data_IF_436126987487
#
_entry.id   IF_436126987487
#
_cell.length_a   1.000
_cell.length_b   1.000
_cell.length_c   1.000
_cell.angle_alpha   90.00
_cell.angle_beta   90.00
_cell.angle_gamma   90.00
#
_symmetry.space_group_name_H-M   'P 1'
#
loop_
_entity.id
_entity.type
_entity.pdbx_description
1 polymer ?
#
# COMPACT_ATOMS: atom_id res chain seq x y z
N UNK A 1 37.44 14.10 35.43
CA UNK A 1 37.60 12.50 34.70
C UNK A 1 36.96 12.21 33.96
N UNK A 2 36.43 11.71 32.90
CA UNK A 2 35.44 10.67 32.67
C UNK A 2 36.00 9.53 32.13
N UNK A 3 35.34 8.72 33.08
CA UNK A 3 35.83 6.90 32.84
C UNK A 3 35.08 6.24 31.27
N UNK A 4 35.73 5.08 30.87
CA UNK A 4 35.30 4.72 29.57
C UNK A 4 35.09 3.28 30.24
N UNK A 5 33.32 3.01 30.09
CA UNK A 5 33.00 1.54 30.01
C UNK A 5 32.89 1.24 28.52
N UNK A 6 33.64 -0.15 28.15
CA UNK A 6 33.77 -1.20 27.49
C UNK A 6 32.77 -2.18 27.44
N UNK A 7 31.45 -2.43 26.84
CA UNK A 7 30.48 -3.09 26.39
C UNK A 7 31.02 -4.55 25.71
N UNK A 8 31.81 -4.59 25.64
CA UNK A 8 32.12 -6.63 24.85
C UNK A 8 31.52 -7.89 24.34
N UNK A 9 31.26 -7.56 25.47
CA UNK A 9 30.25 -9.24 26.11
C UNK A 9 29.42 -9.18 24.91
N UNK A 10 29.38 -10.08 24.17
CA UNK A 10 27.89 -10.53 23.28
C UNK A 10 27.01 -11.81 23.85
N UNK A 11 26.14 -11.46 24.01
CA UNK A 11 24.91 -12.53 24.46
C UNK A 11 23.77 -12.96 23.78
N UNK A 12 24.19 -12.31 22.54
CA UNK A 12 23.08 -12.19 21.35
C UNK A 12 23.06 -13.63 20.51
N UNK A 13 24.54 -13.32 19.61
CA UNK A 13 25.30 -14.11 18.50
C UNK A 13 25.63 -15.37 18.83
N UNK A 14 25.66 -16.39 17.71
CA UNK A 14 26.76 -17.28 17.93
C UNK A 14 28.33 -17.40 17.94
N UNK A 15 28.80 -17.80 18.22
CA UNK A 15 30.28 -17.65 18.11
C UNK A 15 30.82 -17.78 16.82
N UNK A 16 30.48 -18.04 15.49
CA UNK A 16 31.12 -17.72 14.44
C UNK A 16 30.89 -16.76 13.99
N UNK A 17 29.53 -15.99 14.04
CA UNK A 17 29.01 -14.70 13.76
C UNK A 17 30.65 -13.73 14.49
N UNK A 18 30.00 -13.74 15.77
CA UNK A 18 31.20 -13.00 16.39
C UNK A 18 32.41 -13.13 15.36
N UNK A 19 33.32 -14.13 15.19
CA UNK A 19 34.29 -14.54 14.76
C UNK A 19 34.40 -13.97 13.60
N UNK A 20 33.84 -13.88 12.59
CA UNK A 20 33.15 -13.62 11.51
C UNK A 20 33.34 -12.27 11.39
N UNK A 21 32.59 -11.26 11.97
CA UNK A 21 32.39 -9.97 12.48
C UNK A 21 33.72 -9.18 12.80
N UNK A 22 34.65 -10.10 13.80
CA UNK A 22 35.54 -9.54 14.73
C UNK A 22 36.70 -9.64 13.05
N UNK A 23 36.55 -11.07 12.18
CA UNK A 23 37.73 -10.86 11.44
C UNK A 23 37.71 -9.60 10.32
N UNK A 24 36.43 -9.52 9.75
CA UNK A 24 35.92 -8.49 8.81
C UNK A 24 36.06 -7.36 8.95
N UNK A 25 36.02 -7.14 10.22
CA UNK A 25 35.87 -5.55 10.95
C UNK A 25 37.71 -5.02 10.79
N UNK A 26 38.33 -6.05 11.62
CA UNK A 26 39.51 -6.44 11.67
C UNK A 26 40.51 -5.68 10.50
N UNK A 27 40.33 -6.56 9.43
CA UNK A 27 40.77 -6.30 8.01
C UNK A 27 40.23 -4.66 7.23
N UNK A 28 39.18 -4.57 7.80
CA UNK A 28 38.28 -3.05 6.97
C UNK A 28 38.90 -1.66 7.61
N UNK A 29 39.44 -2.16 8.91
CA UNK A 29 39.52 -0.44 9.71
C UNK A 29 41.21 -0.22 10.03
N UNK A 30 41.88 -1.57 9.35
CA UNK A 30 43.28 -1.77 9.66
C UNK A 30 44.15 -1.21 8.43
N UNK A 31 44.90 0.48 8.64
CA UNK A 31 45.16 0.28 7.38
C UNK A 31 44.67 1.74 6.79
N UNK A 32 43.45 2.59 7.22
CA UNK A 32 43.02 3.71 6.79
C UNK A 32 41.92 3.21 6.04
N UNK A 33 40.58 4.10 6.14
CA UNK A 33 39.67 4.60 5.67
C UNK A 33 38.49 5.54 6.62
N UNK A 34 38.89 4.74 7.71
CA UNK A 34 37.55 5.19 8.64
C UNK A 34 38.72 5.54 10.10
N UNK A 35 38.07 7.33 10.74
CA UNK A 35 38.46 7.26 11.67
C UNK A 35 39.20 6.55 12.86
N UNK A 36 38.57 5.45 12.67
CA UNK A 36 38.63 4.71 13.91
C UNK A 36 39.00 3.21 13.80
N UNK A 37 39.79 2.69 14.60
CA UNK A 37 40.45 1.18 14.49
C UNK A 37 39.51 0.08 15.65
N UNK A 38 39.18 -0.51 14.97
CA UNK A 38 38.69 -1.87 15.38
C UNK A 38 39.12 -2.18 16.94
N UNK A 39 40.83 -2.17 16.98
CA UNK A 39 41.15 -3.22 17.75
C UNK A 39 41.04 -2.47 19.17
N UNK A 40 41.22 -3.40 20.20
CA UNK A 40 40.17 -3.15 21.24
C UNK A 40 38.90 -2.85 21.79
N UNK A 41 38.22 -2.73 20.86
CA UNK A 41 36.88 -2.86 20.76
C UNK A 41 36.07 -4.47 19.98
N UNK A 42 36.98 -5.42 19.93
CA UNK A 42 36.70 -6.45 19.31
C UNK A 42 35.44 -7.42 20.37
N UNK A 43 34.48 -7.51 19.52
CA UNK A 43 33.25 -8.51 20.41
C UNK A 43 33.62 -9.92 20.85
N UNK A 44 33.31 -10.27 22.60
CA UNK A 44 33.62 -11.55 22.81
C UNK A 44 32.58 -12.09 23.22
N UNK A 45 32.34 -13.46 22.52
CA UNK A 45 31.37 -14.56 22.72
C UNK A 45 31.14 -14.62 24.49
N UNK A 46 30.08 -14.05 25.08
CA UNK A 46 30.08 -14.78 26.56
C UNK A 46 28.60 -15.50 26.42
N UNK A 47 28.24 -16.54 25.07
CA UNK A 47 26.84 -17.03 25.73
C UNK A 47 27.00 -18.79 26.28
N UNK A 48 26.10 -18.94 27.53
CA UNK A 48 25.97 -20.24 28.19
C UNK A 48 25.17 -21.13 27.02
N UNK A 49 25.11 -21.35 25.67
CA UNK A 49 24.62 -22.03 24.90
C UNK A 49 25.72 -22.80 24.85
N UNK A 50 24.93 -24.24 24.12
CA UNK A 50 25.67 -25.49 23.99
C UNK A 50 26.18 -25.65 22.41
N UNK A 51 26.58 -26.59 22.55
CA UNK A 51 27.77 -26.41 20.82
C UNK A 51 26.70 -26.43 19.42
N UNK A 52 25.65 -26.26 19.61
CA UNK A 52 25.20 -25.84 18.70
C UNK A 52 25.13 -24.70 17.77
N UNK A 53 26.07 -25.25 16.91
CA UNK A 53 26.76 -23.68 16.17
C UNK A 53 26.85 -23.67 14.96
N UNK A 54 26.12 -23.06 13.50
CA UNK A 54 26.06 -23.17 12.53
C UNK A 54 27.32 -22.11 11.92
N UNK A 55 28.28 -22.51 10.96
CA UNK A 55 28.94 -21.81 10.31
C UNK A 55 28.41 -20.16 9.22
N UNK A 56 29.36 -19.48 8.96
CA UNK A 56 28.76 -18.50 8.46
C UNK A 56 29.20 -18.74 6.83
N UNK A 57 28.34 -18.67 6.09
CA UNK A 57 27.79 -19.68 4.74
C UNK A 57 28.09 -18.56 3.74
N UNK A 58 29.00 -18.80 2.65
CA UNK A 58 28.65 -17.73 1.45
C UNK A 58 28.49 -18.82 0.15
N UNK A 59 27.02 -18.08 -0.55
CA UNK A 59 26.80 -18.79 -1.56
C UNK A 59 27.15 -17.55 -2.90
N UNK A 60 27.51 -17.90 -3.85
CA UNK A 60 28.28 -17.17 -5.21
C UNK A 60 27.27 -17.90 -6.24
N UNK A 61 26.90 -16.94 -6.87
CA UNK A 61 26.22 -16.90 -8.27
C UNK A 61 27.40 -16.79 -9.11
N UNK A 62 27.44 -17.90 -10.01
CA UNK A 62 28.57 -17.73 -10.80
C UNK A 62 28.02 -17.52 -11.84
N UNK A 63 27.58 -16.41 -12.82
CA UNK A 63 27.33 -16.00 -13.72
C UNK A 63 28.18 -15.15 -14.68
N UNK A 64 28.14 -15.42 -16.09
CA UNK A 64 28.98 -14.63 -17.08
C UNK A 64 28.33 -13.24 -16.60
N UNK A 65 29.60 -12.23 -17.36
CA UNK A 65 29.42 -10.67 -16.96
C UNK A 65 28.09 -9.74 -17.20
N UNK A 66 27.37 -10.93 -18.02
CA UNK A 66 26.28 -9.80 -19.19
C UNK A 66 25.01 -9.90 -18.25
N UNK A 67 24.74 -10.83 -17.45
CA UNK A 67 23.23 -11.00 -17.28
C UNK A 67 22.95 -10.62 -15.82
N UNK A 68 23.57 -9.17 -15.66
CA UNK A 68 22.90 -8.99 -13.29
C UNK A 68 20.97 -9.10 -13.44
N UNK A 69 19.90 -9.01 -14.04
CA UNK A 69 19.17 -9.32 -13.44
C UNK A 69 19.18 -10.69 -13.55
N UNK A 70 19.40 -11.97 -13.93
CA UNK A 70 19.52 -13.35 -13.73
C UNK A 70 20.31 -13.85 -12.59
N UNK A 71 20.88 -13.09 -12.87
CA UNK A 71 22.19 -13.31 -10.97
C UNK A 71 21.16 -13.12 -9.66
N UNK A 72 20.49 -12.16 -9.77
CA UNK A 72 19.46 -11.38 -8.89
C UNK A 72 18.74 -12.55 -8.64
N UNK A 73 17.78 -13.10 -9.41
CA UNK A 73 16.73 -14.11 -9.61
C UNK A 73 17.41 -15.35 -8.85
N UNK A 74 18.24 -15.81 -9.26
CA UNK A 74 19.19 -16.97 -8.79
C UNK A 74 19.36 -16.66 -7.34
N UNK A 75 19.80 -15.75 -7.16
CA UNK A 75 19.78 -15.49 -5.78
C UNK A 75 18.91 -15.58 -4.45
N UNK A 76 17.50 -14.89 -5.48
CA UNK A 76 16.40 -15.11 -4.20
C UNK A 76 15.68 -16.28 -4.75
N UNK A 77 16.03 -16.77 -5.90
CA UNK A 77 15.54 -18.63 -5.50
C UNK A 77 16.22 -19.63 -4.45
N UNK A 78 17.70 -18.99 -4.57
CA UNK A 78 18.19 -19.83 -3.71
C UNK A 78 18.08 -19.51 -2.02
N UNK A 79 17.95 -18.71 -2.10
CA UNK A 79 17.56 -18.04 -0.66
C UNK A 79 16.11 -18.43 -0.31
N UNK A 80 15.36 -18.32 -0.92
CA UNK A 80 13.94 -19.25 -0.95
C UNK A 80 14.27 -20.81 -0.91
N UNK A 81 14.67 -21.46 -1.34
CA UNK A 81 15.23 -22.83 -1.70
C UNK A 81 15.75 -23.09 -0.36
N UNK A 82 16.87 -22.60 0.32
CA UNK A 82 17.34 -22.21 1.57
C UNK A 82 16.69 -22.38 2.64
N UNK A 83 15.85 -21.71 2.96
CA UNK A 83 14.75 -21.66 4.03
C UNK A 83 13.64 -22.70 3.74
N UNK A 84 13.00 -23.26 3.21
CA UNK A 84 12.55 -24.02 2.56
C UNK A 84 12.98 -25.24 3.13
N UNK A 85 14.45 -25.66 2.69
CA UNK A 85 15.32 -26.59 3.34
C UNK A 85 15.33 -26.70 4.63
N UNK A 86 15.45 -25.71 5.45
CA UNK A 86 15.82 -25.67 6.94
C UNK A 86 14.88 -25.47 7.75
N UNK A 87 13.41 -25.04 7.39
CA UNK A 87 12.41 -24.76 7.94
C UNK A 87 11.67 -26.03 8.70
N UNK A 88 11.75 -26.38 9.57
CA UNK A 88 11.02 -27.90 10.33
C UNK A 88 11.76 -28.88 10.29
N UNK A 89 12.77 -28.88 9.73
CA UNK A 89 14.19 -29.59 9.94
C UNK A 89 15.28 -29.34 10.72
N UNK A 90 15.80 -27.77 10.80
CA UNK A 90 16.85 -26.98 11.79
C UNK A 90 16.42 -27.57 13.08
N UNK A 91 17.44 -27.69 14.20
CA UNK A 91 16.61 -26.61 15.29
C UNK A 91 17.21 -25.55 15.56
N UNK A 92 16.28 -24.60 16.87
CA UNK A 92 17.26 -23.73 17.33
C UNK A 92 18.00 -24.03 18.49
N UNK A 93 18.93 -23.57 19.41
CA UNK A 93 19.20 -23.61 20.41
C UNK A 93 18.21 -23.58 21.83
N UNK A 94 17.05 -23.37 21.62
CA UNK A 94 16.14 -23.89 22.42
C UNK A 94 15.23 -25.18 22.40
N UNK A 95 15.93 -25.76 21.07
CA UNK A 95 15.54 -27.12 20.75
C UNK A 95 14.03 -27.05 19.95
N UNK A 96 13.69 -25.79 19.61
CA UNK A 96 12.69 -25.79 18.94
C UNK A 96 12.99 -25.54 17.30
N UNK A 97 12.06 -26.21 16.41
CA UNK A 97 11.85 -26.56 15.02
C UNK A 97 12.13 -24.99 14.45
N UNK A 98 13.12 -24.41 13.45
CA UNK A 98 12.79 -23.51 12.55
C UNK A 98 11.65 -23.12 12.12
N UNK A 99 10.97 -21.87 11.89
CA UNK A 99 9.73 -21.45 11.61
C UNK A 99 10.22 -19.67 10.97
N UNK A 100 8.97 -20.09 9.76
CA UNK A 100 9.44 -18.59 8.92
C UNK A 100 9.56 -17.42 9.34
N UNK A 101 9.28 -17.20 10.64
CA UNK A 101 9.32 -15.76 11.35
C UNK A 101 11.00 -15.77 12.28
N UNK A 102 11.67 -17.18 12.39
CA UNK A 102 12.93 -17.32 12.71
C UNK A 102 13.99 -16.53 11.49
N UNK A 103 13.28 -15.90 10.21
CA UNK A 103 14.24 -15.81 9.39
C UNK A 103 14.48 -13.96 8.73
N UNK A 104 15.62 -13.39 8.47
CA UNK A 104 14.87 -12.16 8.11
C UNK A 104 16.07 -11.54 7.05
N UNK A 105 15.70 -11.41 6.06
CA UNK A 105 16.73 -10.79 4.67
C UNK A 105 16.71 -9.54 4.64
N UNK A 106 18.43 -9.53 4.65
CA UNK A 106 18.31 -8.22 4.89
C UNK A 106 19.09 -7.52 3.24
N UNK A 107 18.52 -6.46 2.82
CA UNK A 107 18.95 -6.43 1.58
C UNK A 107 19.73 -4.37 1.66
N UNK A 108 20.67 -4.22 1.14
CA UNK A 108 21.36 -3.09 1.03
C UNK A 108 20.26 -1.65 0.58
N UNK A 109 19.65 -2.55 0.01
CA UNK A 109 18.43 -1.40 -0.63
C UNK A 109 17.36 -2.15 -0.82
N UNK A 110 16.17 -1.64 0.47
CA UNK A 110 14.38 -2.70 0.03
C UNK A 110 13.55 -1.80 -1.43
N UNK A 111 13.78 -0.74 -1.47
CA UNK A 111 13.10 0.08 -2.97
C UNK A 111 13.64 -0.66 -3.38
N UNK A 112 12.39 -1.50 -4.81
CA UNK A 112 12.78 -1.52 -5.82
C UNK A 112 13.81 -3.17 -6.02
N UNK A 113 13.69 -4.10 -4.87
CA UNK A 113 14.54 -5.02 -5.10
C UNK A 113 13.70 -5.83 -4.15
N UNK A 114 12.77 -5.66 -3.28
CA UNK A 114 11.99 -6.64 -2.24
C UNK A 114 10.84 -7.90 -3.35
N UNK A 115 10.42 -6.60 -4.24
CA UNK A 115 8.75 -7.84 -5.17
C UNK A 115 9.84 -8.91 -5.42
N UNK A 116 11.19 -9.07 -6.16
CA UNK A 116 12.07 -9.87 -6.23
C UNK A 116 12.06 -11.30 -6.16
N UNK A 117 11.83 -11.17 -4.32
CA UNK A 117 12.44 -11.82 -3.23
C UNK A 117 10.90 -12.40 -2.71
N UNK A 118 10.16 -11.66 -2.39
CA UNK A 118 8.77 -11.84 -2.37
C UNK A 118 7.88 -13.13 -3.20
N UNK A 119 8.58 -12.54 -4.82
CA UNK A 119 7.91 -13.36 -5.44
C UNK A 119 8.21 -14.83 -5.78
N UNK A 120 10.12 -15.42 -5.17
CA UNK A 120 10.75 -16.44 -5.03
C UNK A 120 9.67 -16.90 -4.14
N UNK A 121 9.45 -16.41 -2.94
CA UNK A 121 9.20 -16.48 -1.28
C UNK A 121 7.91 -17.72 -2.26
N UNK A 122 7.10 -16.40 -2.38
CA UNK A 122 5.47 -16.94 -2.97
C UNK A 122 5.25 -17.94 -3.66
N UNK A 123 6.30 -17.66 -4.73
CA UNK A 123 6.11 -19.32 -5.19
C UNK A 123 6.35 -20.80 -4.58
N UNK A 124 7.19 -20.87 -3.08
CA UNK A 124 7.36 -21.96 -3.01
C UNK A 124 6.22 -22.17 -1.72
N UNK A 125 5.48 -20.79 -1.25
CA UNK A 125 4.24 -21.18 -0.76
C UNK A 125 4.83 -20.15 0.86
N UNK A 126 6.04 -19.60 1.14
CA UNK A 126 6.60 -19.41 1.94
C UNK A 126 5.87 -18.15 2.55
N UNK A 127 5.32 -17.86 3.45
CA UNK A 127 4.82 -16.35 3.97
C UNK A 127 6.72 -15.06 3.96
N UNK A 128 6.03 -14.15 3.64
CA UNK A 128 6.85 -12.73 4.13
C UNK A 128 6.27 -11.32 4.12
N UNK A 129 7.15 -10.70 5.28
CA UNK A 129 6.55 -9.51 5.69
C UNK A 129 7.72 -8.25 4.62
N UNK A 130 7.54 -7.61 4.38
CA UNK A 130 8.16 -6.63 3.82
C UNK A 130 8.35 -5.36 4.56
N UNK A 131 9.27 -4.63 4.94
CA UNK A 131 9.24 -2.88 4.89
C UNK A 131 8.81 -2.48 3.89
N UNK A 132 8.49 -2.64 2.35
CA UNK A 132 7.89 -2.19 1.68
C UNK A 132 6.98 -1.38 1.70
N UNK A 133 7.36 0.05 1.66
CA UNK A 133 6.47 1.41 1.34
C UNK A 133 5.93 1.35 0.25
N UNK A 134 5.16 0.02 -0.25
CA UNK A 134 4.05 0.30 -1.25
C UNK A 134 3.61 1.40 -0.36
N UNK A 135 2.77 2.49 -1.11
CA UNK A 135 2.63 3.58 -0.11
C UNK A 135 0.94 2.77 0.04
N UNK A 136 0.43 2.37 0.91
CA UNK A 136 -0.93 2.02 0.69
C UNK A 136 -2.15 2.56 0.48
N UNK A 137 -1.57 4.23 0.13
CA UNK A 137 -2.45 4.92 -1.16
C UNK A 137 -2.73 4.74 -2.23
N UNK A 138 -1.37 4.34 -2.97
CA UNK A 138 -1.33 3.73 -4.09
C UNK A 138 -2.33 2.23 -4.68
N UNK A 139 -2.47 2.04 -3.52
CA UNK A 139 -3.27 0.25 -3.90
C UNK A 139 -4.74 0.83 -4.45
N UNK A 140 -5.65 0.37 -5.89
CA UNK A 140 -5.98 0.79 -6.66
C UNK A 140 -7.11 1.24 -5.49
N UNK A 141 -7.52 -0.16 -4.72
CA UNK A 141 -8.40 -0.03 -3.44
C UNK A 141 -8.91 1.00 -2.93
N UNK A 142 -7.55 2.01 -2.14
CA UNK A 142 -7.75 2.79 -1.59
C UNK A 142 -8.19 3.98 -2.20
N UNK A 143 -7.06 4.21 -3.25
CA UNK A 143 -7.24 5.01 -4.42
C UNK A 143 -8.56 5.74 -4.62
N UNK A 144 -9.29 4.62 -5.23
CA UNK A 144 -11.05 4.39 -4.75
C UNK A 144 -11.88 4.73 -3.92
N UNK A 145 -11.55 4.76 -2.56
CA UNK A 145 -11.85 4.75 -1.54
C UNK A 145 -11.65 6.43 -1.07
N UNK A 146 -10.63 7.24 -1.63
CA UNK A 146 -10.03 8.20 -1.30
C UNK A 146 -10.81 8.81 -2.85
N UNK A 147 -10.94 8.86 -3.66
CA UNK A 147 -11.59 9.17 -4.61
C UNK A 147 -13.03 9.52 -4.29
N UNK A 148 -13.77 8.52 -3.93
CA UNK A 148 -14.87 8.40 -3.52
C UNK A 148 -15.15 9.61 -2.44
N UNK A 149 -14.25 9.69 -1.33
CA UNK A 149 -14.32 10.45 0.42
C UNK A 149 -14.22 11.82 -0.61
N UNK A 150 -13.68 11.65 -1.92
CA UNK A 150 -12.89 13.74 -1.97
C UNK A 150 -14.20 14.06 -3.36
N UNK A 151 -14.61 13.08 -3.69
CA UNK A 151 -15.96 13.57 -4.20
C UNK A 151 -17.39 13.73 -3.77
N UNK A 152 -17.57 13.40 -2.45
CA UNK A 152 -18.29 13.14 -2.08
C UNK A 152 -18.17 14.45 -0.94
N UNK A 153 -16.98 15.28 -0.75
CA UNK A 153 -16.72 15.96 0.41
C UNK A 153 -16.86 17.36 -0.78
N UNK A 154 -16.37 17.23 -2.04
CA UNK A 154 -16.21 18.38 -3.04
C UNK A 154 -16.29 17.76 -4.60
N UNK A 155 -17.89 17.80 -5.09
CA UNK A 155 -18.05 16.70 -6.18
C UNK A 155 -17.45 17.37 -7.28
N UNK A 156 -17.18 18.94 -7.15
CA UNK A 156 -16.14 19.91 -8.46
C UNK A 156 -14.68 19.53 -8.30
N UNK A 157 -14.38 18.25 -7.86
CA UNK A 157 -12.95 17.53 -7.95
C UNK A 157 -12.98 16.92 -9.40
N UNK A 158 -12.64 17.07 -10.33
CA UNK A 158 -12.77 16.40 -11.73
C UNK A 158 -12.49 15.21 -11.53
N UNK A 159 -11.31 15.18 -10.94
CA UNK A 159 -10.13 14.06 -11.15
C UNK A 159 -10.80 12.88 -10.35
N UNK A 160 -11.50 13.01 -9.10
CA UNK A 160 -11.83 12.17 -7.97
C UNK A 160 -13.03 11.76 -8.54
N UNK A 161 -14.04 12.58 -8.87
CA UNK A 161 -14.88 12.00 -9.65
C UNK A 161 -15.23 11.70 -10.79
N UNK A 162 -14.01 11.60 -11.67
CA UNK A 162 -13.80 10.70 -12.69
C UNK A 162 -13.62 8.98 -12.27
N UNK A 163 -12.43 9.86 -11.38
CA UNK A 163 -12.34 8.08 -10.51
C UNK A 163 -13.40 7.24 -10.16
N UNK A 164 -14.51 7.86 -9.21
CA UNK A 164 -15.09 7.66 -8.39
C UNK A 164 -16.29 6.71 -9.86
N UNK A 165 -16.23 7.44 -11.05
CA UNK A 165 -17.66 7.03 -12.20
C UNK A 165 -16.76 5.94 -12.79
N UNK A 166 -15.58 5.71 -13.01
CA UNK A 166 -14.83 4.69 -13.92
C UNK A 166 -14.60 3.65 -13.03
N UNK A 167 -14.78 3.84 -11.45
CA UNK A 167 -14.46 2.84 -10.70
C UNK A 167 -15.46 1.49 -10.84
N UNK A 168 -15.23 0.45 -10.33
CA UNK A 168 -15.96 -1.27 -10.50
C UNK A 168 -17.72 -0.48 -9.68
N UNK A 169 -17.24 0.51 -8.97
CA UNK A 169 -18.89 0.65 -8.33
C UNK A 169 -19.89 1.33 -9.12
N UNK A 170 -19.56 2.24 -9.92
CA UNK A 170 -20.32 3.32 -11.19
C UNK A 170 -20.26 2.61 -12.72
N UNK A 171 -19.18 1.78 -13.14
CA UNK A 171 -18.89 1.15 -14.65
C UNK A 171 -19.14 2.30 -16.04
N UNK A 172 -18.74 3.85 -15.21
CA UNK A 172 -18.63 4.43 -16.79
C UNK A 172 -17.44 4.07 -17.47
N UNK A 173 -17.75 4.15 -18.66
CA UNK A 173 -16.63 3.83 -19.99
C UNK A 173 -16.27 5.55 -20.16
N UNK A 174 -14.79 5.46 -20.68
CA UNK A 174 -13.85 6.67 -21.52
C UNK A 174 -14.92 6.95 -21.87
N UNK A 175 -15.88 6.16 -23.03
CA UNK A 175 -16.69 6.81 -24.10
C UNK A 175 -18.13 7.40 -23.86
N UNK A 176 -18.46 7.12 -22.34
CA UNK A 176 -19.65 7.84 -21.46
C UNK A 176 -19.42 9.03 -20.81
N UNK A 177 -17.88 8.96 -20.52
CA UNK A 177 -17.46 10.28 -19.86
C UNK A 177 -17.43 11.49 -21.18
N UNK A 178 -16.86 10.93 -22.32
CA UNK A 178 -16.53 11.57 -23.12
C UNK A 178 -18.13 12.24 -23.49
N UNK A 179 -18.71 11.39 -23.62
CA UNK A 179 -20.37 12.12 -24.41
C UNK A 179 -21.10 13.06 -23.31
N UNK A 180 -21.14 12.58 -21.95
CA UNK A 180 -21.03 14.07 -21.19
C UNK A 180 -20.87 15.18 -21.26
N UNK A 181 -19.18 15.06 -21.23
CA UNK A 181 -18.84 16.40 -21.55
C UNK A 181 -19.05 17.31 -22.64
N UNK A 182 -19.47 16.39 -23.89
CA UNK A 182 -19.18 16.96 -25.56
C UNK A 182 -20.66 17.53 -25.77
N UNK A 183 -21.44 16.62 -24.79
CA UNK A 183 -22.97 17.11 -25.29
C UNK A 183 -23.32 18.83 -23.96
N UNK A 184 -22.62 18.82 -23.53
CA UNK A 184 -22.80 20.04 -22.68
C UNK A 184 -21.45 20.62 -22.28
N UNK A 185 -21.20 21.66 -23.49
CA UNK A 185 -20.04 22.75 -23.08
C UNK A 185 -20.05 23.71 -22.52
N UNK A 186 -19.16 24.11 -21.50
CA UNK A 186 -18.93 25.17 -20.54
C UNK A 186 -19.40 25.20 -19.26
N UNK A 187 -19.97 23.71 -18.98
CA UNK A 187 -20.14 23.46 -17.17
C UNK A 187 -18.84 22.87 -16.87
N UNK A 188 -19.12 23.15 -15.64
CA UNK A 188 -18.32 21.93 -14.68
C UNK A 188 -18.09 20.52 -15.10
N UNK A 189 -17.35 19.50 -14.78
CA UNK A 189 -17.75 18.53 -14.95
C UNK A 189 -18.93 17.76 -14.30
N UNK A 190 -19.19 18.04 -13.32
CA UNK A 190 -20.12 17.94 -12.35
C UNK A 190 -21.33 18.35 -12.41
N UNK A 191 -21.19 19.61 -12.54
CA UNK A 191 -22.61 20.29 -13.40
C UNK A 191 -23.13 19.77 -15.00
N UNK A 192 -22.35 18.74 -15.37
CA UNK A 192 -22.57 18.24 -16.97
C UNK A 192 -22.97 17.40 -16.92
N UNK A 193 -22.51 16.05 -15.15
CA UNK A 193 -23.11 15.04 -14.99
C UNK A 193 -24.54 15.51 -14.46
N UNK A 194 -24.42 16.65 -13.89
CA UNK A 194 -26.26 16.20 -13.04
C UNK A 194 -26.93 16.92 -13.94
N UNK A 195 -26.63 17.64 -15.07
CA UNK A 195 -27.63 18.12 -16.32
C UNK A 195 -27.84 16.94 -16.90
N UNK A 196 -27.39 15.85 -17.24
CA UNK A 196 -27.43 14.23 -17.59
C UNK A 196 -28.28 13.93 -16.66
N UNK A 197 -27.93 13.79 -15.70
CA UNK A 197 -29.19 13.31 -14.63
C UNK A 197 -30.55 14.06 -14.91
N UNK A 198 -31.08 14.65 -14.94
CA UNK A 198 -32.26 15.89 -14.84
C UNK A 198 -32.87 15.80 -16.13
N UNK A 199 -31.88 15.67 -17.55
CA UNK A 199 -32.58 15.69 -18.80
C UNK A 199 -33.55 13.98 -19.03
N UNK A 200 -34.64 14.61 -19.08
CA UNK A 200 -35.64 14.16 -19.90
C UNK A 200 -35.63 13.65 -21.39
N UNK A 201 -36.18 12.40 -21.52
CA UNK A 201 -36.84 12.33 -23.29
C UNK A 201 -36.66 13.39 -24.43
N UNK A 202 -37.42 14.91 -23.46
CA UNK A 202 -37.69 16.02 -23.93
C UNK A 202 -36.57 17.21 -24.34
N UNK A 203 -35.07 16.76 -23.85
CA UNK A 203 -34.15 17.20 -23.85
C UNK A 203 -33.62 19.20 -23.25
N UNK A 204 -34.32 19.12 -22.47
CA UNK A 204 -34.11 20.59 -21.50
C UNK A 204 -33.68 20.10 -20.07
N UNK A 205 -32.96 20.53 -19.49
CA UNK A 205 -32.39 20.68 -17.93
C UNK A 205 -31.97 22.11 -17.68
N UNK A 206 -32.61 22.59 -16.64
CA UNK A 206 -32.43 23.76 -15.59
C UNK A 206 -31.43 23.49 -14.80
N UNK A 207 -30.39 24.01 -14.94
CA UNK A 207 -29.46 23.80 -13.78
C UNK A 207 -28.72 25.40 -13.99
N UNK A 208 -28.33 26.07 -11.83
CA UNK A 208 -27.94 26.76 -12.03
C UNK A 208 -28.21 28.18 -12.50
N UNK A 209 -29.45 28.69 -12.50
CA UNK A 209 -29.89 29.70 -13.69
C UNK A 209 -29.94 30.05 -15.16
N UNK A 210 -29.64 28.94 -15.36
CA UNK A 210 -29.76 28.75 -17.35
C UNK A 210 -30.31 27.53 -17.89
N UNK A 211 -30.57 27.40 -18.76
CA UNK A 211 -31.88 26.49 -19.70
C UNK A 211 -30.20 25.79 -20.33
N UNK A 212 -30.01 24.41 -20.26
CA UNK A 212 -29.39 23.85 -21.03
C UNK A 212 -30.03 22.63 -21.70
N UNK A 213 -29.98 23.17 -23.68
CA UNK A 213 -30.03 22.20 -24.63
C UNK A 213 -29.29 21.01 -24.66
N UNK A 214 -29.66 19.93 -24.83
CA UNK A 214 -28.67 19.06 -25.38
C UNK A 214 -28.46 19.43 -27.04
N UNK A 215 -26.88 19.42 -27.25
CA UNK A 215 -26.37 19.45 -28.47
C UNK A 215 -27.06 19.01 -29.70
N UNK A 216 -26.97 19.12 -30.46
CA UNK A 216 -28.28 18.33 -31.97
C UNK A 216 -28.55 17.15 -31.57
N UNK A 217 -29.78 16.31 -32.11
CA UNK A 217 -30.23 15.28 -32.03
C UNK A 217 -29.19 13.69 -32.58
N UNK A 218 -28.13 14.42 -33.21
CA UNK A 218 -27.18 13.01 -33.72
C UNK A 218 -26.14 12.44 -32.44
N UNK A 219 -25.98 13.83 -31.49
CA UNK A 219 -25.45 13.30 -30.64
C UNK A 219 -25.39 13.33 -28.79
N UNK A 220 -26.91 13.16 -28.97
CA UNK A 220 -27.49 13.67 -27.18
C UNK A 220 -26.99 11.88 -26.63
N UNK A 221 -26.46 11.52 -25.62
CA UNK A 221 -26.35 10.82 -24.68
C UNK A 221 -27.21 9.66 -24.66
N UNK A 222 -26.95 8.22 -24.79
CA UNK A 222 -28.26 7.42 -24.76
C UNK A 222 -28.71 7.18 -23.48
N UNK A 223 -30.22 6.90 -23.59
CA UNK A 223 -31.07 6.37 -22.68
C UNK A 223 -30.39 5.75 -21.14
N UNK A 224 -29.41 5.08 -21.42
CA UNK A 224 -28.90 4.12 -20.36
C UNK A 224 -27.72 4.92 -19.41
N UNK A 225 -26.86 5.80 -20.15
CA UNK A 225 -26.22 6.52 -19.79
C UNK A 225 -26.64 7.98 -18.78
N UNK A 226 -27.84 8.25 -19.06
CA UNK A 226 -28.74 9.62 -18.59
C UNK A 226 -29.36 8.73 -17.17
N UNK A 227 -29.65 7.20 -17.52
CA UNK A 227 -30.14 6.62 -16.06
C UNK A 227 -28.97 6.03 -14.84
N UNK A 228 -27.60 6.16 -15.96
CA UNK A 228 -26.51 5.43 -15.01
C UNK A 228 -26.06 7.21 -14.12
N UNK A 229 -26.33 8.47 -14.91
CA UNK A 229 -25.89 9.82 -14.55
C UNK A 229 -26.94 9.64 -12.76
N UNK A 230 -28.07 9.54 -13.54
CA UNK A 230 -29.42 9.59 -12.61
C UNK A 230 -29.11 8.74 -11.08
N UNK A 231 -28.53 7.39 -11.09
CA UNK A 231 -28.24 6.73 -10.36
C UNK A 231 -26.94 6.94 -9.41
N UNK A 232 -25.98 7.74 -9.99
CA UNK A 232 -25.05 7.68 -9.41
C UNK A 232 -25.45 9.09 -8.49
N UNK A 233 -25.96 10.74 -9.39
CA UNK A 233 -26.26 11.56 -8.64
C UNK A 233 -27.10 11.16 -6.93
N UNK A 234 -28.14 10.57 -7.14
CA UNK A 234 -28.70 10.09 -6.18
C UNK A 234 -28.18 9.14 -4.97
N UNK A 235 -27.21 8.48 -5.15
CA UNK A 235 -26.44 8.05 -4.39
C UNK A 235 -25.42 8.99 -3.84
N UNK A 236 -24.63 10.01 -4.75
CA UNK A 236 -23.43 11.10 -4.28
C UNK A 236 -24.38 12.19 -3.11
N UNK A 237 -25.98 12.47 -3.61
CA UNK A 237 -26.36 13.26 -2.85
C UNK A 237 -27.14 12.43 -0.97
N UNK A 238 -27.47 10.56 -1.25
CA UNK A 238 -27.40 9.93 -0.35
C UNK A 238 -26.32 10.50 0.66
N UNK A 239 -24.82 9.71 0.20
CA UNK A 239 -24.01 10.13 1.03
C UNK A 239 -23.20 11.28 1.33
N UNK A 240 -23.59 12.32 0.40
CA UNK A 240 -23.08 13.83 0.75
C UNK A 240 -24.22 14.23 2.37
N UNK A 241 -25.51 13.69 2.65
CA UNK A 241 -26.29 13.62 3.55
C UNK A 241 -25.81 13.07 4.92
N UNK A 242 -25.86 11.85 3.93
CA UNK A 242 -24.84 11.22 5.33
C UNK A 242 -23.17 11.57 6.40
N UNK A 243 -23.11 11.78 5.42
CA UNK A 243 -21.48 12.52 6.12
C UNK A 243 -21.65 14.20 6.62
N UNK A 244 -22.62 14.57 6.27
CA UNK A 244 -22.98 15.89 7.30
C UNK A 244 -23.37 15.38 9.17
N UNK A 245 -22.86 15.59 9.61
CA UNK A 245 -22.77 15.36 11.20
C UNK A 245 -22.23 13.46 11.58
N UNK A 246 -21.80 12.96 10.66
CA UNK A 246 -21.79 11.26 10.79
C UNK A 246 -20.04 11.16 11.39
N UNK A 247 -19.74 10.27 11.86
CA UNK A 247 -18.31 10.11 12.26
C UNK A 247 -17.80 9.56 11.08
N UNK A 248 -16.49 10.24 10.57
CA UNK A 248 -15.57 9.58 9.64
C UNK A 248 -15.75 8.27 9.19
N UNK A 249 -15.50 7.55 10.19
CA UNK A 249 -15.25 5.81 10.61
C UNK A 249 -16.59 5.38 10.30
N UNK A 250 -18.13 5.65 10.43
CA UNK A 250 -19.00 5.11 10.36
C UNK A 250 -19.59 5.51 9.22
N UNK A 251 -19.47 6.62 8.86
CA UNK A 251 -19.98 7.02 6.85
C UNK A 251 -18.69 5.94 6.43
N UNK A 252 -17.67 5.97 6.85
CA UNK A 252 -16.67 5.08 5.75
C UNK A 252 -17.40 3.88 5.55
N UNK A 253 -17.46 3.28 6.87
CA UNK A 253 -18.64 1.92 7.30
C UNK A 253 -19.19 1.47 6.53
N UNK A 254 -20.31 2.60 6.47
CA UNK A 254 -21.55 2.60 5.22
C UNK A 254 -21.49 2.92 4.08
N UNK A 255 -20.44 3.90 3.66
CA UNK A 255 -20.10 3.15 2.11
C UNK A 255 -19.37 1.91 1.99
N UNK A 256 -18.47 1.46 2.56
CA UNK A 256 -18.29 -0.10 2.08
C UNK A 256 -19.64 -0.75 2.04
N UNK A 257 -20.18 -0.56 3.05
CA UNK A 257 -21.40 -1.83 3.18
C UNK A 257 -22.50 -1.69 1.46
N UNK A 258 -22.92 -0.20 1.83
CA UNK A 258 -24.07 -0.23 0.71
C UNK A 258 -23.37 -0.13 -0.48
N UNK A 259 -22.10 0.43 -1.23
CA UNK A 259 -21.55 0.33 -2.34
C UNK A 259 -21.42 -1.16 -2.62
N UNK A 260 -21.26 -1.40 -1.55
CA UNK A 260 -20.39 -3.01 -1.71
C UNK A 260 -19.37 -3.53 -2.01
N UNK A 261 -18.43 -2.22 -1.48
CA UNK A 261 -16.79 -2.47 -2.35
C UNK A 261 -16.21 -3.44 -0.94
N UNK A 262 -16.63 -4.30 0.09
CA UNK A 262 -16.34 -5.27 0.67
C UNK A 262 -16.59 -6.53 0.06
N UNK A 263 -17.64 -6.81 0.07
CA UNK A 263 -18.25 -7.62 -0.89
C UNK A 263 -17.35 -8.30 -2.64
N UNK A 264 -17.72 -7.15 -3.08
CA UNK A 264 -16.84 -7.40 -3.93
C UNK A 264 -15.00 -7.77 -3.98
N UNK A 265 -14.61 -7.17 -3.21
CA UNK A 265 -13.21 -7.28 -2.53
C UNK A 265 -13.33 -8.83 -2.25
N UNK A 266 -14.14 -9.59 -1.88
CA UNK A 266 -13.74 -11.31 -1.61
C UNK A 266 -13.83 -11.65 -3.04
N UNK A 267 -14.29 -11.25 -3.99
CA UNK A 267 -13.97 -11.87 -4.75
C UNK A 267 -13.15 -11.97 -5.82
N UNK A 268 -12.25 -11.63 -5.49
CA UNK A 268 -11.15 -11.30 -6.71
C UNK A 268 -9.52 -11.86 -5.70
N UNK A 269 -9.10 -12.72 -7.00
CA UNK A 269 -7.32 -13.53 -6.55
C UNK A 269 -6.69 -12.69 -6.09
N UNK A 270 -6.31 -12.43 -4.64
CA UNK A 270 -6.15 -11.50 -3.32
C UNK A 270 -7.14 -10.63 -3.14
N UNK A 271 -8.52 -11.09 -2.91
CA UNK A 271 -9.76 -10.50 -1.98
C UNK A 271 -9.12 -10.10 -0.71
N UNK A 272 -8.49 -11.27 0.75
CA UNK A 272 -7.68 -10.96 1.94
C UNK A 272 -7.04 -8.85 1.47
N UNK A 273 -6.34 -8.93 0.64
CA UNK A 273 -5.28 -8.49 0.55
C UNK A 273 -6.16 -6.54 0.33
N UNK A 274 -6.73 -6.71 -0.64
CA UNK A 274 -7.97 -6.16 -0.50
C UNK A 274 -8.71 -5.33 0.79
N UNK A 275 -9.18 -5.89 1.48
CA UNK A 275 -9.93 -6.00 2.55
C UNK A 275 -9.82 -5.62 3.32
N UNK A 276 -8.49 -6.17 3.60
CA UNK A 276 -7.21 -5.66 4.75
C UNK A 276 -6.87 -4.25 4.30
N UNK A 277 -6.51 -3.94 3.43
CA UNK A 277 -6.36 -2.38 2.83
C UNK A 277 -7.24 -1.31 3.23
N UNK A 278 -8.88 -1.43 2.60
CA UNK A 278 -9.58 -1.16 3.25
C UNK A 278 -10.08 -1.05 4.75
N UNK A 279 -9.83 -2.17 5.16
CA UNK A 279 -9.82 -2.00 6.86
C UNK A 279 -8.78 -1.28 7.25
N UNK A 280 -7.99 -0.99 6.87
CA UNK A 280 -6.77 -0.17 7.49
C UNK A 280 -6.99 1.49 7.60
N UNK A 281 -7.45 1.84 6.35
CA UNK A 281 -8.57 3.15 6.22
C UNK A 281 -9.31 3.89 6.90
N UNK A 282 -10.26 2.48 7.13
CA UNK A 282 -11.12 2.84 8.38
C UNK A 282 -10.71 2.82 9.52
N UNK A 283 -9.52 1.98 10.29
CA UNK A 283 -8.38 1.96 11.22
C UNK A 283 -8.22 3.60 11.31
N UNK A 284 -7.37 4.23 10.12
CA UNK A 284 -6.88 5.45 9.82
C UNK A 284 -7.58 6.51 10.76
N UNK A 285 -9.37 6.12 9.89
CA UNK A 285 -10.34 7.23 10.30
C UNK A 285 -11.06 6.96 11.58
N UNK A 286 -10.81 6.02 12.36
CA UNK A 286 -10.88 5.45 13.78
C UNK A 286 -9.96 6.09 14.98
N UNK A 287 -8.23 6.69 14.51
CA UNK A 287 -7.60 6.93 15.20
C UNK A 287 -7.54 8.83 15.36
N UNK A 288 -7.99 8.54 13.84
CA UNK A 288 -8.26 10.28 13.42
C UNK A 288 -9.09 10.86 14.29
N UNK A 289 -10.52 10.27 14.63
CA UNK A 289 -11.06 11.22 15.24
C UNK A 289 -11.10 10.71 16.84
N UNK A 290 -10.11 9.54 17.48
CA UNK A 290 -10.12 9.47 18.76
C UNK A 290 -8.96 10.83 19.12
N UNK A 291 -8.15 11.52 18.06
CA UNK A 291 -7.48 12.38 18.47
C UNK A 291 -8.33 13.86 18.77
N UNK A 292 -9.45 13.58 18.85
CA UNK A 292 -10.40 15.10 18.67
C UNK A 292 -10.63 15.88 17.41
N UNK A 293 -10.45 15.57 16.42
CA UNK A 293 -10.67 16.05 15.20
C UNK A 293 -12.08 15.49 14.60
N UNK A 294 -12.74 16.19 14.16
CA UNK A 294 -14.45 15.70 13.41
C UNK A 294 -14.46 16.23 11.97
N UNK A 295 -14.98 15.19 11.37
CA UNK A 295 -15.49 15.50 10.12
C UNK A 295 -14.61 14.96 8.51
N UNK A 296 -15.28 14.81 7.86
CA UNK A 296 -14.97 14.17 6.24
C UNK A 296 -13.71 14.50 5.62
N UNK A 297 -13.85 16.71 5.62
CA UNK A 297 -12.99 17.70 5.29
C UNK A 297 -11.23 17.08 5.77
N UNK A 298 -11.63 17.28 7.20
CA UNK A 298 -10.79 17.17 8.19
C UNK A 298 -9.76 16.15 7.96
N UNK A 299 -10.47 14.77 7.64
CA UNK A 299 -9.94 13.62 8.03
C UNK A 299 -9.60 13.53 5.98
N UNK A 300 -9.61 13.86 5.22
CA UNK A 300 -9.06 13.89 3.88
C UNK A 300 -8.00 14.34 3.86
N UNK A 301 -8.04 15.79 4.36
CA UNK A 301 -6.47 16.28 4.43
C UNK A 301 -5.74 15.40 5.66
N UNK A 302 -6.43 15.27 6.59
CA UNK A 302 -5.27 14.25 7.47
C UNK A 302 -4.79 12.96 6.69
N UNK A 303 -5.25 12.25 5.83
CA UNK A 303 -4.76 11.25 4.63
C UNK A 303 -3.93 11.81 3.74
N UNK A 304 -4.54 13.23 3.48
CA UNK A 304 -3.38 13.24 2.22
C UNK A 304 -2.09 13.66 3.40
N UNK A 305 -1.63 14.72 4.19
CA UNK A 305 -0.51 14.57 4.96
C UNK A 305 0.03 13.44 5.04
N UNK A 306 -0.39 12.22 5.52
CA UNK A 306 -0.34 10.87 5.88
C UNK A 306 0.72 10.21 4.42
N UNK A 307 -0.14 10.30 3.26
CA UNK A 307 0.37 10.21 1.98
C UNK A 307 1.76 11.03 1.48
N UNK A 308 1.52 11.87 1.73
CA UNK A 308 2.78 12.92 1.38
C UNK A 308 4.18 12.66 1.83
N UNK A 309 3.89 12.24 3.28
CA UNK A 309 4.96 11.74 4.38
C UNK A 309 5.59 10.76 4.30
N UNK A 310 4.76 10.07 3.30
CA UNK A 310 5.93 8.08 2.93
C UNK A 310 4.67 7.46 3.42
N UNK A 311 3.73 7.47 3.97
CA UNK A 311 2.98 6.67 4.31
C UNK A 311 2.42 5.98 5.64
N UNK A 312 3.28 6.06 6.85
CA UNK A 312 3.37 5.79 7.96
C UNK A 312 2.72 6.57 9.23
N UNK A 313 1.99 6.17 9.86
CA UNK A 313 1.72 6.16 11.15
C UNK A 313 2.26 5.50 12.43
N UNK A 314 2.60 4.08 11.76
CA UNK A 314 3.11 3.13 12.82
C UNK A 314 4.41 3.18 13.20
#
# INVERSE_FOLDING_TARGET
DCARIFLRENFRCAKPIIDFVNEVFFEITNGNRFEKEYRGEELVYAKNSGETSFPVTFALSLTDKEDKSKAKENEAEYIASEIERLVGRQRKEDGNLLKYKDFAILLSAVKGKSRLYENALNRRGIPCITEQNESIFEMPEVMLVLSALKTIDNPTDDISLCALLRSPVYGFTADELYRIRYSLPGLSFYDSVVAASCLNTYGRSVIKGGVYKLSEKKNAPPRSLLQKCRWFIKELNFYRTKAQGMLCYKFLWLFYMHSGLLSAAGGFVQGDRVVRNLLLIYQYARDFENTGFKGLSSFIRYIDEIAERGGDLA
#
